data_IF_056455248881
#
_entry.id   IF_056455248881
#
_cell.length_a   1.000
_cell.length_b   1.000
_cell.length_c   1.000
_cell.angle_alpha   90.00
_cell.angle_beta   90.00
_cell.angle_gamma   90.00
#
_symmetry.space_group_name_H-M   'P 1'
#
loop_
_entity.id
_entity.type
_entity.pdbx_description
1 polymer ?
#
# COMPACT_ATOMS: atom_id res chain seq x y z
N UNK A 1 19.93 11.65 -26.21
CA UNK A 1 18.42 11.50 -26.22
C UNK A 1 18.08 10.71 -25.40
N UNK A 2 18.54 10.25 -24.52
CA UNK A 2 18.08 9.74 -22.96
C UNK A 2 17.83 10.45 -21.89
N UNK A 3 18.92 11.06 -21.54
CA UNK A 3 18.33 12.36 -20.41
C UNK A 3 16.96 12.95 -19.98
N UNK A 4 15.95 13.06 -21.25
CA UNK A 4 14.71 13.39 -21.44
C UNK A 4 13.81 12.69 -20.61
N UNK A 5 14.13 11.55 -20.86
CA UNK A 5 12.80 10.21 -20.69
C UNK A 5 13.15 9.82 -19.10
N UNK A 6 13.89 9.91 -18.26
CA UNK A 6 14.20 9.67 -16.67
C UNK A 6 14.53 10.34 -16.12
N UNK A 7 13.78 11.99 -16.74
CA UNK A 7 13.64 13.06 -15.93
C UNK A 7 12.10 12.79 -16.09
N UNK A 8 11.41 12.81 -16.93
CA UNK A 8 9.90 12.71 -17.25
C UNK A 8 9.15 11.73 -16.15
N UNK A 9 9.68 10.38 -16.37
CA UNK A 9 9.14 9.03 -15.70
C UNK A 9 9.25 9.59 -14.15
N UNK A 10 10.72 9.94 -13.74
CA UNK A 10 11.00 10.72 -12.21
C UNK A 10 9.89 11.86 -12.18
N UNK A 11 9.28 12.20 -13.36
CA UNK A 11 8.11 13.51 -12.28
C UNK A 11 6.62 12.81 -12.33
N UNK A 12 6.98 11.89 -13.06
CA UNK A 12 5.77 11.17 -13.29
C UNK A 12 5.20 10.26 -11.72
N UNK A 13 6.44 9.50 -11.49
CA UNK A 13 6.21 9.22 -10.00
C UNK A 13 6.56 10.12 -9.21
N UNK A 14 6.90 10.83 -9.23
CA UNK A 14 6.21 12.36 -7.98
C UNK A 14 4.80 12.38 -7.90
N UNK A 15 4.26 12.78 -8.96
CA UNK A 15 2.94 13.52 -9.05
C UNK A 15 2.20 11.97 -8.62
N UNK A 16 2.25 10.98 -8.64
CA UNK A 16 1.81 10.08 -7.84
C UNK A 16 2.38 8.99 -6.94
N UNK A 17 3.26 9.68 -6.47
CA UNK A 17 3.99 8.65 -5.08
C UNK A 17 3.03 8.53 -4.13
N UNK A 18 3.05 7.34 -3.25
CA UNK A 18 1.67 7.35 -2.36
C UNK A 18 2.64 7.92 -0.69
N UNK A 19 1.91 8.82 -0.69
CA UNK A 19 1.99 9.24 0.43
C UNK A 19 1.44 8.89 1.75
N UNK A 20 2.36 7.76 2.40
CA UNK A 20 1.98 6.99 3.57
C UNK A 20 2.21 8.25 5.10
N UNK A 21 1.23 8.36 5.49
CA UNK A 21 1.23 8.98 6.88
C UNK A 21 1.41 8.51 7.96
N UNK A 22 2.23 8.46 8.86
CA UNK A 22 2.83 7.64 9.75
C UNK A 22 2.14 8.63 11.18
N UNK A 23 1.57 8.05 12.03
CA UNK A 23 1.14 8.65 13.64
C UNK A 23 2.83 8.63 13.89
N UNK A 24 2.35 9.48 15.09
CA UNK A 24 3.57 10.18 15.83
C UNK A 24 4.06 8.73 16.84
N UNK A 25 5.28 8.24 16.78
CA UNK A 25 5.69 6.50 17.55
C UNK A 25 5.31 5.43 16.74
N UNK A 26 5.39 5.95 15.95
CA UNK A 26 4.87 4.53 14.77
C UNK A 26 6.62 3.89 14.03
N UNK A 27 6.28 3.01 14.16
CA UNK A 27 7.88 2.94 13.51
C UNK A 27 7.86 1.58 12.15
N UNK A 28 7.78 2.55 11.25
CA UNK A 28 8.05 2.04 9.92
C UNK A 28 9.48 1.27 10.02
N UNK A 29 9.66 -0.13 10.05
CA UNK A 29 10.63 -0.75 9.50
C UNK A 29 10.86 -1.44 8.31
N UNK A 30 11.59 -1.39 7.27
CA UNK A 30 11.59 -2.42 6.49
C UNK A 30 11.35 -3.62 6.28
N UNK A 31 10.03 -4.14 6.12
CA UNK A 31 9.75 -5.33 6.15
C UNK A 31 9.29 -6.19 4.82
N UNK A 32 9.91 -7.56 4.87
CA UNK A 32 9.16 -8.19 3.59
C UNK A 32 7.48 -8.02 3.55
N UNK A 33 7.46 -7.39 2.31
CA UNK A 33 6.11 -7.23 1.86
C UNK A 33 4.86 -8.41 1.73
N UNK A 34 5.50 -9.62 1.53
CA UNK A 34 4.77 -10.74 1.36
C UNK A 34 4.58 -11.45 2.81
N UNK A 35 5.53 -11.10 3.33
CA UNK A 35 4.91 -12.06 5.45
C UNK A 35 4.41 -10.75 5.67
N UNK A 36 4.64 -9.41 5.89
CA UNK A 36 3.58 -8.63 6.20
C UNK A 36 1.62 -8.88 5.60
N UNK A 37 1.96 -8.88 4.53
CA UNK A 37 0.48 -9.35 4.09
C UNK A 37 -0.03 -10.65 4.14
N UNK A 38 0.54 -11.78 4.96
CA UNK A 38 0.43 -12.63 5.43
C UNK A 38 -0.46 -12.54 6.48
N UNK A 39 0.21 -11.88 7.32
CA UNK A 39 -0.47 -11.55 8.47
C UNK A 39 -1.53 -10.17 8.29
N UNK A 40 -2.02 -10.19 7.86
CA UNK A 40 -2.41 -8.74 7.45
C UNK A 40 -4.30 -9.91 7.13
N UNK A 41 -5.46 -8.91 7.86
CA UNK A 41 -6.78 -8.93 6.84
C UNK A 41 -6.88 -7.98 5.98
N UNK A 42 -8.09 -8.06 5.37
CA UNK A 42 -8.67 -7.15 4.38
C UNK A 42 -10.14 -6.09 4.97
N UNK A 43 -10.01 -5.25 4.72
CA UNK A 43 -11.28 -4.82 5.62
C UNK A 43 -12.10 -3.52 4.67
N UNK A 44 -12.95 -3.31 4.23
CA UNK A 44 -13.77 -2.10 3.54
C UNK A 44 -14.72 -1.46 4.74
N UNK A 45 -14.36 -0.01 5.04
CA UNK A 45 -15.71 1.06 5.36
C UNK A 45 -15.89 2.03 4.57
N UNK A 46 -17.17 1.96 4.04
CA UNK A 46 -18.04 2.36 3.13
C UNK A 46 -18.51 4.11 4.00
N UNK A 47 -18.85 5.08 3.68
CA UNK A 47 -19.18 6.03 3.97
C UNK A 47 -20.44 6.25 4.93
N UNK A 48 -20.86 5.78 6.53
CA UNK A 48 -22.05 5.61 7.10
C UNK A 48 -21.99 4.07 7.33
N UNK A 49 -21.44 3.33 6.67
CA UNK A 49 -21.08 1.88 7.20
C UNK A 49 -19.89 1.36 7.86
N UNK A 50 -20.84 0.50 9.23
CA UNK A 50 -19.41 -0.21 9.58
C UNK A 50 -18.62 -0.88 8.88
N UNK A 51 -17.34 -0.85 9.07
CA UNK A 51 -16.28 -1.56 8.70
C UNK A 51 -16.20 -2.93 8.51
N UNK A 52 -16.30 -3.82 7.42
CA UNK A 52 -16.93 -5.17 6.69
C UNK A 52 -15.58 -6.20 6.63
N UNK A 53 -14.65 -6.85 6.86
CA UNK A 53 -14.02 -8.06 6.69
C UNK A 53 -13.98 -8.65 5.93
N UNK A 54 -13.39 -8.29 4.15
CA UNK A 54 -13.35 -8.74 3.01
C UNK A 54 -12.27 -10.01 2.99
N UNK A 55 -11.35 -10.53 3.47
CA UNK A 55 -10.13 -11.16 3.59
C UNK A 55 -10.05 -11.36 4.90
N UNK A 56 -10.27 -12.26 5.89
CA UNK A 56 -9.39 -12.72 6.75
C UNK A 56 -7.77 -13.35 6.79
N UNK A 57 -7.37 -13.00 8.37
CA UNK A 57 -5.59 -12.89 8.56
C UNK A 57 -5.03 -14.06 8.01
N UNK A 58 -4.45 -14.39 7.11
CA UNK A 58 -3.88 -15.67 6.49
C UNK A 58 -4.29 -16.40 5.15
N UNK A 59 -5.36 -15.70 5.09
CA UNK A 59 -5.75 -15.73 3.49
C UNK A 59 -5.65 -14.30 2.51
N UNK A 60 -4.93 -13.58 2.87
CA UNK A 60 -4.90 -12.05 2.16
C UNK A 60 -3.32 -12.77 1.36
N UNK A 61 -3.48 -12.37 0.33
CA UNK A 61 -2.30 -12.41 -0.77
C UNK A 61 -2.08 -11.12 -1.83
N UNK A 62 -0.93 -11.59 -2.41
CA UNK A 62 -0.78 -10.08 -3.06
C UNK A 62 -1.41 -10.01 -4.42
N UNK A 63 -1.96 -11.22 -4.86
CA UNK A 63 -2.63 -11.32 -6.19
C UNK A 63 -3.76 -11.06 -5.69
N UNK A 64 -4.48 -11.32 -4.93
CA UNK A 64 -5.72 -10.23 -4.42
C UNK A 64 -6.31 -9.00 -4.26
N UNK A 65 -5.02 -8.35 -4.61
CA UNK A 65 -4.73 -7.14 -4.27
C UNK A 65 -4.99 -6.10 -5.74
N UNK A 66 -4.46 -6.63 -6.61
CA UNK A 66 -4.44 -6.23 -8.04
C UNK A 66 -6.05 -6.37 -8.91
#
# INVERSE_FOLDING_TARGET
MIENQAASDLAMLHRFEPVVRYTRGERFFPIDVQRYIQQCSLWVQLPNETARQLIPEGQLTLEKLT
#
